data_IF_578108275603
#
_entry.id   IF_578108275603
#
_cell.length_a   1.000
_cell.length_b   1.000
_cell.length_c   1.000
_cell.angle_alpha   90.00
_cell.angle_beta   90.00
_cell.angle_gamma   90.00
#
_symmetry.space_group_name_H-M   'P 1'
#
loop_
_entity.id
_entity.type
_entity.pdbx_description
1 polymer ?
#
# COMPACT_ATOMS: atom_id res chain seq x y z
N UNK A 1 5.00 -5.51 2.04
CA UNK A 1 6.21 -5.90 1.95
C UNK A 1 6.34 -7.25 0.90
N UNK A 2 5.97 -8.26 1.41
CA UNK A 2 5.73 -9.63 0.33
C UNK A 2 6.82 -10.57 1.26
N UNK A 3 5.76 -11.72 1.63
CA UNK A 3 5.90 -13.06 2.17
C UNK A 3 6.41 -14.13 1.71
N UNK A 4 7.22 -15.09 1.76
CA UNK A 4 6.74 -16.50 1.71
C UNK A 4 5.79 -17.20 2.13
N UNK A 5 5.07 -16.64 3.21
CA UNK A 5 4.08 -17.18 3.97
C UNK A 5 2.59 -16.63 3.19
N UNK A 6 1.73 -17.12 2.65
CA UNK A 6 0.83 -16.97 1.55
C UNK A 6 -0.29 -16.35 2.52
N UNK A 7 -0.58 -16.96 3.70
CA UNK A 7 -1.27 -16.16 4.95
C UNK A 7 -0.97 -13.94 4.87
N UNK A 8 0.01 -14.05 4.63
CA UNK A 8 0.69 -12.83 4.86
C UNK A 8 0.48 -11.64 3.98
N UNK A 9 0.22 -12.31 2.43
CA UNK A 9 0.22 -11.71 1.35
C UNK A 9 -1.22 -11.35 1.02
N UNK A 10 -1.91 -13.09 1.58
CA UNK A 10 -3.80 -12.30 2.10
C UNK A 10 -3.93 -11.61 2.66
N UNK A 11 -3.07 -11.30 3.70
CA UNK A 11 -3.67 -9.81 4.31
C UNK A 11 -3.39 -8.72 3.68
N UNK A 12 -2.54 -8.61 2.83
CA UNK A 12 -2.15 -7.40 1.84
C UNK A 12 -2.99 -6.94 1.15
N UNK A 13 -3.57 -8.27 0.57
CA UNK A 13 -4.86 -8.27 -0.63
C UNK A 13 -6.81 -8.00 0.98
N UNK A 14 -6.44 -8.37 1.50
CA UNK A 14 -7.45 -7.92 2.24
C UNK A 14 -7.70 -6.82 2.72
N UNK A 15 -6.62 -5.75 3.48
CA UNK A 15 -6.56 -4.65 3.74
C UNK A 15 -6.92 -3.97 2.42
N UNK A 16 -6.03 -3.87 1.20
CA UNK A 16 -6.81 -3.01 -0.04
C UNK A 16 -8.54 -3.30 -0.22
N UNK A 17 -9.30 -4.57 0.04
CA UNK A 17 -10.53 -4.55 -0.42
C UNK A 17 -11.45 -4.32 0.63
N UNK A 18 -10.86 -4.35 1.59
CA UNK A 18 -11.43 -3.57 2.95
C UNK A 18 -11.58 -2.15 3.46
N UNK A 19 -10.21 -1.28 2.72
CA UNK A 19 -9.91 0.00 2.62
C UNK A 19 -11.13 0.03 1.73
N UNK A 20 -11.12 -0.15 0.32
CA UNK A 20 -11.94 0.05 -0.92
C UNK A 20 -13.47 -0.05 -0.19
N UNK A 21 -14.03 -0.57 0.35
CA UNK A 21 -15.60 -0.70 0.73
C UNK A 21 -15.55 0.51 1.88
N UNK A 22 -14.92 0.84 3.16
CA UNK A 22 -15.02 1.51 4.25
C UNK A 22 -14.82 3.16 3.02
N UNK A 23 -13.72 3.29 2.32
CA UNK A 23 -13.33 4.68 1.96
C UNK A 23 -13.88 4.94 0.48
N UNK A 24 -14.06 6.50 -0.11
CA UNK A 24 -14.52 6.29 -1.47
C UNK A 24 -13.70 6.26 -2.49
N UNK A 25 -12.41 5.58 -2.45
CA UNK A 25 -11.94 5.30 -3.16
C UNK A 25 -12.23 3.67 -5.06
N UNK A 26 -12.32 4.85 -6.08
CA UNK A 26 -12.90 3.37 -6.59
C UNK A 26 -11.95 2.57 -7.24
N UNK A 27 -10.69 2.78 -7.56
CA UNK A 27 -9.49 1.79 -8.04
C UNK A 27 -8.91 1.72 -6.23
N UNK A 28 -8.35 0.54 -5.95
CA UNK A 28 -7.48 0.11 -4.85
C UNK A 28 -7.22 -1.06 -5.29
N UNK A 29 -5.96 -1.08 -5.81
CA UNK A 29 -4.99 -2.43 -5.55
C UNK A 29 -3.66 -2.82 -4.78
N UNK A 30 -4.05 -3.78 -4.27
CA UNK A 30 -2.66 -4.37 -3.50
C UNK A 30 -1.62 -4.45 -4.58
N UNK A 31 -0.51 -4.33 -3.61
CA UNK A 31 0.86 -4.73 -4.23
C UNK A 31 2.01 -5.11 -3.29
N UNK A 32 2.51 -6.06 -3.51
CA UNK A 32 4.02 -6.47 -2.84
C UNK A 32 5.07 -6.30 -3.34
N UNK A 33 6.00 -5.16 -2.63
CA UNK A 33 7.30 -4.94 -3.05
C UNK A 33 7.85 -6.23 -3.19
N UNK A 34 8.21 -7.45 -2.98
CA UNK A 34 9.22 -8.44 -3.05
C UNK A 34 8.10 -9.51 -2.53
N UNK A 35 8.96 -10.91 -3.86
CA UNK A 35 7.98 -12.42 -2.96
C UNK A 35 6.60 -12.77 -2.89
N UNK A 36 6.06 -11.97 -3.62
CA UNK A 36 4.40 -12.13 -3.69
C UNK A 36 4.07 -11.29 -5.03
N UNK A 37 2.86 -11.83 -5.53
CA UNK A 37 2.42 -11.20 -6.64
C UNK A 37 0.68 -10.35 -6.08
N UNK A 38 0.58 -9.97 -6.72
CA UNK A 38 0.65 -8.49 -7.48
C UNK A 38 2.10 -7.92 -7.34
N UNK A 39 3.02 -7.48 -7.78
CA UNK A 39 3.96 -6.56 -7.58
C UNK A 39 3.40 -5.17 -7.94
N UNK A 40 4.30 -4.00 -7.68
CA UNK A 40 3.68 -3.04 -8.06
C UNK A 40 3.73 -2.76 -9.34
N UNK A 41 4.60 -3.09 -10.50
CA UNK A 41 4.28 -2.88 -11.63
C UNK A 41 2.76 -3.42 -12.23
N UNK A 42 2.78 -4.50 -11.91
CA UNK A 42 0.96 -5.17 -11.94
C UNK A 42 -0.21 -4.62 -11.91
N UNK A 43 0.25 -4.05 -10.45
CA UNK A 43 -1.01 -3.33 -9.49
C UNK A 43 -1.14 -1.75 -9.89
N UNK A 44 0.13 -1.14 -10.82
CA UNK A 44 -0.26 -0.59 -11.53
C UNK A 44 -0.59 0.09 -12.76
N UNK A 45 -0.26 -1.23 -13.35
CA UNK A 45 -0.77 -1.12 -14.86
C UNK A 45 -2.19 -1.69 -14.52
N UNK A 46 -2.92 -2.56 -13.45
CA UNK A 46 -4.48 -2.72 -13.16
C UNK A 46 -5.14 -1.22 -12.80
N UNK A 47 -4.19 -0.54 -12.32
CA UNK A 47 -4.95 0.69 -11.78
C UNK A 47 -5.71 1.73 -13.16
N UNK A 48 -4.21 1.40 -14.30
CA UNK A 48 -4.32 2.08 -15.38
C UNK A 48 -5.58 1.66 -16.25
N UNK A 49 -5.67 0.05 -16.33
CA UNK A 49 -6.80 -0.44 -17.51
C UNK A 49 -8.46 -0.60 -16.59
N UNK A 50 -8.17 -0.08 -15.35
CA UNK A 50 -9.29 0.79 -14.80
C UNK A 50 -9.94 2.23 -14.97
N UNK A 51 -8.67 2.46 -15.75
CA UNK A 51 -9.12 3.99 -16.27
C UNK A 51 -8.25 5.04 -15.51
N UNK A 52 -7.04 4.79 -14.02
CA UNK A 52 -6.90 5.55 -13.32
C UNK A 52 -5.63 6.57 -13.97
N UNK A 53 -6.01 8.06 -13.99
CA UNK A 53 -4.88 9.00 -14.33
C UNK A 53 -4.20 9.75 -13.55
N UNK A 54 -4.59 9.50 -11.88
CA UNK A 54 -3.86 9.92 -10.91
C UNK A 54 -3.73 8.62 -9.94
N UNK A 55 -2.07 7.97 -9.60
CA UNK A 55 -2.34 6.68 -8.92
C UNK A 55 -1.42 7.27 -7.69
N UNK A 56 -1.67 7.08 -6.83
CA UNK A 56 -1.31 7.49 -4.98
C UNK A 56 -0.57 5.79 -4.94
N UNK A 57 0.55 5.79 -4.77
CA UNK A 57 1.50 4.72 -4.32
C UNK A 57 1.24 5.08 -2.39
N UNK A 58 0.32 4.16 -1.26
CA UNK A 58 0.70 4.34 -0.61
C UNK A 58 1.31 2.95 0.12
N UNK A 59 2.51 3.60 0.82
CA UNK A 59 3.49 2.22 1.50
C UNK A 59 2.82 1.52 3.42
N UNK A 60 2.42 0.63 3.13
CA UNK A 60 1.27 -0.15 3.85
C UNK A 60 2.66 -0.61 5.17
N UNK A 61 3.28 0.33 5.85
CA UNK A 61 4.26 0.01 6.68
C UNK A 61 4.15 0.42 8.46
N UNK A 62 4.38 0.14 9.08
CA UNK A 62 4.15 0.68 10.60
C UNK A 62 5.60 1.83 10.86
N UNK A 63 6.40 1.46 10.05
CA UNK A 63 8.06 2.16 10.45
C UNK A 63 8.55 2.53 9.37
N UNK A 64 9.19 3.50 8.88
CA UNK A 64 10.33 3.62 7.63
C UNK A 64 11.73 2.35 7.91
N UNK A 65 11.25 2.02 6.90
CA UNK A 65 12.83 1.09 7.03
C UNK A 65 14.13 1.45 6.68
N UNK A 66 15.30 1.35 6.35
CA UNK A 66 16.66 1.80 6.45
C UNK A 66 16.51 2.20 4.78
N UNK A 67 15.83 2.33 3.75
CA UNK A 67 15.93 1.89 2.40
C UNK A 67 14.70 2.53 1.74
N UNK A 68 13.36 2.79 2.64
CA UNK A 68 12.12 3.13 2.16
C UNK A 68 12.33 4.56 1.56
N UNK A 69 12.38 6.14 1.78
CA UNK A 69 13.14 7.02 1.55
C UNK A 69 13.34 6.73 -0.45
N UNK A 70 14.50 6.36 -0.51
CA UNK A 70 14.75 5.96 -2.01
C UNK A 70 13.97 4.83 -2.59
N UNK A 71 13.82 3.71 -2.15
CA UNK A 71 13.56 2.49 -2.75
C UNK A 71 12.12 2.79 -3.20
N UNK A 72 10.91 2.98 -2.25
CA UNK A 72 9.93 3.13 -2.97
C UNK A 72 9.19 3.94 -4.06
N UNK A 73 9.91 5.46 -3.87
CA UNK A 73 9.99 6.04 -4.81
C UNK A 73 10.37 5.67 -6.40
N UNK A 74 11.27 5.37 -6.32
CA UNK A 74 12.37 4.29 -7.51
C UNK A 74 11.39 3.67 -7.85
N UNK A 75 11.03 2.64 -7.12
CA UNK A 75 9.78 1.42 -8.02
C UNK A 75 8.63 1.98 -8.58
N UNK A 76 8.11 3.14 -7.83
CA UNK A 76 7.16 3.73 -8.41
C UNK A 76 7.09 4.49 -9.42
N UNK A 77 8.05 5.55 -9.23
CA UNK A 77 8.70 5.84 -11.02
C UNK A 77 9.02 5.02 -12.31
N UNK A 78 9.83 3.92 -11.96
CA UNK A 78 9.63 2.66 -13.14
C UNK A 78 8.44 2.23 -13.26
N UNK A 79 7.13 1.78 -12.48
CA UNK A 79 6.38 1.71 -12.80
C UNK A 79 5.41 2.75 -13.35
N UNK A 80 5.71 4.01 -13.35
CA UNK A 80 4.81 5.12 -14.01
C UNK A 80 5.32 5.34 -15.24
N UNK A 81 6.84 5.41 -15.25
CA UNK A 81 7.60 5.40 -16.86
C UNK A 81 7.16 4.62 -17.57
N UNK A 82 6.38 3.41 -17.07
CA UNK A 82 5.63 2.83 -18.27
C UNK A 82 4.32 2.97 -18.95
N UNK A 83 3.56 4.23 -18.01
CA UNK A 83 2.40 4.71 -18.42
C UNK A 83 2.57 6.14 -18.07
N UNK A 84 3.25 6.98 -19.62
CA UNK A 84 2.88 8.67 -19.25
C UNK A 84 1.79 9.13 -19.53
N UNK A 85 0.68 9.05 -19.53
CA UNK A 85 -0.69 9.11 -19.80
C UNK A 85 -0.96 9.05 -18.21
N UNK A 86 0.02 9.07 -16.97
CA UNK A 86 -1.05 9.30 -15.69
C UNK A 86 0.26 9.90 -14.83
N UNK A 87 -0.34 10.51 -13.95
CA UNK A 87 0.53 11.06 -12.52
C UNK A 87 0.54 10.16 -11.62
N UNK A 88 2.20 10.08 -10.96
CA UNK A 88 2.19 9.11 -9.76
C UNK A 88 2.66 9.84 -8.65
N UNK A 89 1.94 9.58 -7.31
CA UNK A 89 2.99 10.29 -5.72
C UNK A 89 3.00 9.25 -4.35
N UNK A 90 3.47 8.78 -4.06
CA UNK A 90 4.06 8.37 -3.10
C UNK A 90 3.53 8.94 -1.69
N UNK A 91 2.69 8.30 -1.08
CA UNK A 91 2.69 8.86 0.53
C UNK A 91 3.59 8.59 1.34
N UNK A 92 3.52 8.88 2.73
CA UNK A 92 4.52 8.65 3.93
C UNK A 92 3.80 7.14 4.41
N UNK A 93 4.47 6.07 4.84
CA UNK A 93 4.17 4.87 5.37
C UNK A 93 3.03 5.49 6.72
N UNK A 94 2.29 4.39 7.05
CA UNK A 94 1.59 4.53 8.61
C UNK A 94 1.76 5.39 9.24
N UNK A 95 3.14 4.84 9.69
CA UNK A 95 4.45 5.66 10.64
C UNK A 95 3.66 6.17 11.96
N UNK A 96 4.17 7.22 12.77
CA UNK A 96 3.75 7.82 13.76
C UNK A 96 2.40 8.95 13.76
N UNK A 97 1.19 8.53 12.90
CA UNK A 97 0.08 8.84 12.90
C UNK A 97 -0.85 8.71 13.71
N UNK A 98 -1.59 9.98 14.06
CA UNK A 98 -2.59 10.24 15.95
C UNK A 98 -3.16 8.55 15.95
N UNK A 99 -3.79 8.64 14.14
CA UNK A 99 -4.25 7.52 14.47
C UNK A 99 -4.20 5.54 14.86
N UNK A 100 -2.60 6.12 14.84
CA UNK A 100 -2.08 4.80 14.95
C UNK A 100 -2.22 4.46 16.51
N UNK A 101 -1.71 5.58 17.27
CA UNK A 101 -1.49 5.76 18.37
C UNK A 101 -2.89 5.73 19.24
N UNK A 102 -3.94 5.88 18.87
CA UNK A 102 -5.17 5.74 18.88
C UNK A 102 -5.84 4.18 18.65
N UNK A 103 -5.58 3.19 17.87
CA UNK A 103 -5.03 1.47 17.46
C UNK A 103 -4.48 1.38 18.50
N UNK A 104 -3.85 1.65 18.71
CA UNK A 104 -2.32 0.97 19.87
C UNK A 104 -3.46 0.82 21.33
N UNK A 105 -3.68 2.20 21.86
CA UNK A 105 -4.41 2.09 23.02
C UNK A 105 -6.09 1.74 23.11
N UNK A 106 -6.82 1.87 22.06
CA UNK A 106 -7.82 0.58 22.00
C UNK A 106 -7.31 -0.88 21.87
N UNK A 107 -6.42 -1.31 21.20
CA UNK A 107 -5.79 -2.59 21.52
C UNK A 107 -5.61 -3.21 23.26
N UNK A 108 -4.89 -2.02 23.70
CA UNK A 108 -4.75 -2.16 25.08
C UNK A 108 -5.73 -2.15 26.02
N UNK A 109 -6.97 -1.57 25.77
CA UNK A 109 -7.90 -1.98 26.47
C UNK A 109 -8.57 -2.42 26.63
N UNK A 110 -8.72 -3.52 25.52
CA UNK A 110 -9.42 -4.38 24.97
C UNK A 110 -8.81 -5.51 25.32
N UNK A 111 -7.69 -5.51 26.23
CA UNK A 111 -7.20 -6.97 27.06
C UNK A 111 -7.63 -6.35 28.45
N UNK A 112 -7.87 -5.30 28.45
CA UNK A 112 -8.28 -4.95 30.31
C UNK A 112 -9.62 -5.72 30.81
N UNK A 113 -10.29 -5.36 29.72
CA UNK A 113 -11.99 -5.92 29.39
C UNK A 113 -12.04 -7.44 29.40
#
# INVERSE_FOLDING_TARGET
HGSRREESNQYVVTVAREFQKSENYRIVEPAHMELAQPDLPAAYAKCVSHGAKYIIVHPYFLAPGRHWHEHIPGLASAAAANHPHTSCVVTAPLGIHRAMLQIIADRIDQSLS
#
